data_IF_112246030816
#
_entry.id   IF_112246030816
#
_cell.length_a   1.000
_cell.length_b   1.000
_cell.length_c   1.000
_cell.angle_alpha   90.00
_cell.angle_beta   90.00
_cell.angle_gamma   90.00
#
_symmetry.space_group_name_H-M   'P 1'
#
loop_
_entity.id
_entity.type
_entity.pdbx_description
1 polymer ?
#
# COMPACT_ATOMS: atom_id res chain seq x y z
N UNK A 1 58.83 -67.24 10.23
CA UNK A 1 57.27 -67.19 8.77
C UNK A 1 58.45 -65.82 8.21
N UNK A 2 58.06 -65.77 7.39
CA UNK A 2 59.03 -65.22 5.98
C UNK A 2 57.91 -63.94 5.58
N UNK A 3 58.86 -62.94 5.37
CA UNK A 3 58.16 -61.67 4.73
C UNK A 3 57.16 -61.73 4.11
N UNK A 4 56.31 -60.61 3.63
CA UNK A 4 55.91 -59.80 2.22
C UNK A 4 55.66 -58.98 2.23
N UNK A 5 56.46 -57.82 1.55
CA UNK A 5 56.01 -56.80 1.23
C UNK A 5 55.19 -56.75 0.52
N UNK A 6 53.91 -55.89 -0.19
CA UNK A 6 53.53 -55.62 -1.45
C UNK A 6 53.37 -53.66 -1.18
N UNK A 7 54.39 -53.04 -1.91
CA UNK A 7 53.80 -51.95 -2.57
C UNK A 7 53.29 -52.50 -3.76
N UNK A 8 52.20 -51.84 -4.13
CA UNK A 8 51.68 -51.52 -5.35
C UNK A 8 50.88 -50.24 -5.45
N UNK A 9 51.88 -49.00 -6.05
CA UNK A 9 51.78 -48.25 -7.20
C UNK A 9 50.99 -48.32 -7.82
N UNK A 10 49.36 -47.27 -7.92
CA UNK A 10 49.02 -47.27 -9.19
C UNK A 10 49.16 -45.83 -9.83
N UNK A 11 49.34 -45.46 -10.17
CA UNK A 11 49.61 -44.19 -11.00
C UNK A 11 47.86 -43.87 -11.92
N UNK A 12 47.76 -42.19 -11.87
CA UNK A 12 46.81 -42.17 -12.86
C UNK A 12 45.24 -42.26 -13.11
N UNK A 13 44.60 -41.26 -12.80
CA UNK A 13 43.54 -41.11 -13.35
C UNK A 13 43.24 -39.26 -13.22
N UNK A 14 43.39 -39.11 -14.19
CA UNK A 14 43.25 -37.25 -14.37
C UNK A 14 42.19 -37.58 -15.48
N UNK A 15 40.68 -37.82 -15.30
CA UNK A 15 39.59 -37.64 -16.16
C UNK A 15 37.98 -37.42 -15.24
N UNK A 16 38.29 -36.66 -14.61
CA UNK A 16 36.78 -36.56 -13.75
C UNK A 16 36.88 -35.46 -13.43
N UNK A 17 36.08 -33.65 -14.01
CA UNK A 17 34.96 -33.98 -15.06
C UNK A 17 34.02 -32.77 -15.10
N UNK A 18 34.36 -32.21 -16.49
CA UNK A 18 33.80 -30.93 -17.16
C UNK A 18 32.09 -31.13 -16.92
N UNK A 19 31.53 -32.09 -15.59
CA UNK A 19 29.91 -32.27 -15.58
C UNK A 19 29.38 -31.08 -14.45
N UNK A 20 30.58 -30.47 -13.37
CA UNK A 20 30.19 -30.13 -12.13
C UNK A 20 30.04 -28.34 -12.53
N UNK A 21 29.98 -28.18 -13.93
CA UNK A 21 29.13 -26.71 -14.34
C UNK A 21 27.89 -26.51 -14.91
N UNK A 22 27.64 -28.00 -15.14
CA UNK A 22 26.17 -27.91 -15.73
C UNK A 22 24.95 -27.73 -14.20
N UNK A 23 25.30 -28.88 -13.23
CA UNK A 23 24.60 -28.56 -11.85
C UNK A 23 24.37 -27.56 -11.50
N UNK A 24 25.30 -27.12 -11.40
CA UNK A 24 25.51 -25.57 -10.64
C UNK A 24 24.60 -24.32 -11.23
N UNK A 25 24.27 -24.36 -12.44
CA UNK A 25 23.63 -23.76 -13.10
C UNK A 25 21.91 -24.22 -13.30
N UNK A 26 21.91 -25.28 -12.94
CA UNK A 26 20.21 -25.88 -13.30
C UNK A 26 19.94 -25.74 -11.96
N UNK A 27 20.67 -25.84 -10.59
CA UNK A 27 20.30 -25.55 -8.84
C UNK A 27 20.09 -24.18 -8.96
N UNK A 28 20.99 -23.21 -9.58
CA UNK A 28 20.60 -21.71 -9.31
C UNK A 28 19.75 -20.99 -9.58
N UNK A 29 19.24 -21.57 -11.24
CA UNK A 29 18.12 -21.29 -11.62
C UNK A 29 16.56 -21.81 -11.18
N UNK A 30 16.43 -23.15 -10.35
CA UNK A 30 15.38 -23.30 -9.66
C UNK A 30 15.37 -22.98 -7.94
N UNK A 31 16.32 -22.59 -7.79
CA UNK A 31 16.65 -21.69 -6.38
C UNK A 31 16.10 -20.15 -7.04
N UNK A 32 15.94 -19.79 -7.57
CA UNK A 32 15.26 -18.18 -8.13
C UNK A 32 14.13 -18.46 -8.42
N UNK A 33 13.76 -19.44 -8.88
CA UNK A 33 12.56 -19.55 -9.21
C UNK A 33 11.24 -19.62 -7.81
N UNK A 34 12.28 -20.78 -6.96
CA UNK A 34 11.12 -20.70 -5.71
C UNK A 34 11.06 -19.27 -4.85
N UNK A 35 12.06 -18.27 -4.83
CA UNK A 35 11.76 -17.29 -4.07
C UNK A 35 11.10 -16.51 -4.80
N UNK A 36 10.84 -16.50 -6.38
CA UNK A 36 9.91 -15.95 -7.03
C UNK A 36 8.46 -16.30 -6.60
N UNK A 37 8.29 -17.32 -6.75
CA UNK A 37 7.03 -18.39 -6.48
C UNK A 37 6.52 -17.59 -5.30
N UNK A 38 7.70 -17.71 -3.76
CA UNK A 38 7.08 -16.84 -2.28
C UNK A 38 6.53 -15.65 -3.01
N UNK A 39 7.49 -15.12 -3.96
CA UNK A 39 6.85 -13.55 -3.52
C UNK A 39 5.15 -13.27 -4.32
N UNK A 40 5.11 -14.07 -5.16
CA UNK A 40 3.74 -13.89 -6.20
C UNK A 40 2.73 -14.82 -4.92
N UNK A 41 3.01 -15.84 -4.13
CA UNK A 41 2.03 -15.86 -3.67
C UNK A 41 1.74 -14.82 -2.06
N UNK A 42 2.97 -14.19 -2.56
CA UNK A 42 3.01 -13.20 -1.04
C UNK A 42 1.93 -12.22 -1.22
N UNK A 43 2.04 -11.59 -2.70
CA UNK A 43 0.91 -10.72 -3.48
C UNK A 43 -0.20 -11.21 -3.78
N UNK A 44 -0.90 -12.80 -3.80
CA UNK A 44 -2.18 -13.44 -4.06
C UNK A 44 -2.85 -13.39 -2.89
N UNK A 45 -1.78 -14.11 -1.77
CA UNK A 45 -2.34 -13.60 -0.40
C UNK A 45 -2.91 -12.72 0.28
N UNK A 46 -2.08 -11.26 0.10
CA UNK A 46 -2.65 -9.95 0.26
C UNK A 46 -4.21 -9.66 -0.47
N UNK A 47 -3.92 -10.14 -1.78
CA UNK A 47 -5.23 -9.73 -2.26
C UNK A 47 -6.56 -10.68 -1.89
N UNK A 48 -5.92 -11.67 -2.11
CA UNK A 48 -7.02 -13.10 -1.35
C UNK A 48 -7.45 -12.85 -0.13
N UNK A 49 -6.90 -12.03 0.95
CA UNK A 49 -6.96 -11.78 2.54
C UNK A 49 -6.68 -12.72 3.22
N UNK A 50 -6.34 -13.90 2.33
CA UNK A 50 -5.62 -15.13 2.95
C UNK A 50 -4.61 -15.46 4.18
N UNK A 51 -4.86 -14.85 5.31
CA UNK A 51 -3.83 -14.70 6.57
C UNK A 51 -3.08 -16.23 6.86
N UNK A 52 -3.49 -17.27 6.53
CA UNK A 52 -3.03 -18.25 6.62
C UNK A 52 -1.99 -18.39 6.17
N UNK A 53 -2.00 -18.18 4.48
CA UNK A 53 -0.81 -18.03 3.35
C UNK A 53 0.04 -17.26 4.13
N UNK A 54 0.09 -16.20 4.53
CA UNK A 54 0.77 -15.06 4.63
C UNK A 54 1.54 -15.68 6.01
N UNK A 55 1.04 -16.35 7.47
CA UNK A 55 1.79 -16.65 8.18
C UNK A 55 2.40 -18.18 8.00
N UNK A 56 2.31 -18.99 6.69
CA UNK A 56 3.23 -20.25 5.98
C UNK A 56 4.34 -19.21 5.29
N UNK A 57 4.73 -18.05 4.65
CA UNK A 57 5.27 -17.00 4.11
C UNK A 57 6.46 -16.31 5.12
N UNK A 58 5.84 -15.99 5.97
CA UNK A 58 6.85 -15.58 7.19
C UNK A 58 7.59 -16.11 7.51
N UNK A 59 8.73 -15.53 7.88
CA UNK A 59 9.73 -16.45 8.81
C UNK A 59 9.27 -15.79 10.51
N UNK A 60 9.58 -16.77 11.69
CA UNK A 60 9.15 -16.61 12.54
C UNK A 60 9.78 -14.96 13.62
N UNK A 61 11.02 -14.49 12.78
CA UNK A 61 10.93 -12.66 13.06
C UNK A 61 11.11 -12.29 11.59
N UNK A 62 10.87 -11.07 11.18
CA UNK A 62 10.61 -10.28 10.28
C UNK A 62 11.01 -8.67 10.62
N UNK A 63 11.55 -7.99 9.92
CA UNK A 63 12.60 -7.00 10.29
C UNK A 63 10.47 -5.79 9.27
N UNK A 64 9.80 -5.73 10.03
CA UNK A 64 8.70 -5.36 9.15
C UNK A 64 8.55 -3.36 9.78
N UNK A 65 8.82 -2.52 8.56
CA UNK A 65 8.43 -0.99 8.99
C UNK A 65 9.12 -0.73 9.76
N UNK A 66 10.96 -0.38 9.55
CA UNK A 66 12.09 -0.35 10.65
C UNK A 66 12.10 -1.08 12.32
N UNK A 67 11.29 -2.01 12.09
CA UNK A 67 11.42 -2.88 13.35
C UNK A 67 11.03 -4.32 13.60
N UNK A 68 11.77 -5.08 14.34
CA UNK A 68 11.71 -6.58 14.14
C UNK A 68 10.12 -6.78 15.12
N UNK A 69 9.39 -7.82 14.70
CA UNK A 69 7.94 -8.36 14.69
C UNK A 69 8.64 -9.94 14.99
N UNK A 70 8.14 -10.45 15.97
CA UNK A 70 6.97 -12.07 16.05
C UNK A 70 6.14 -12.22 15.01
N UNK A 71 6.33 -13.41 14.07
CA UNK A 71 5.36 -13.81 12.94
C UNK A 71 3.90 -13.64 13.55
N UNK A 72 3.41 -14.09 14.48
CA UNK A 72 2.25 -13.78 15.28
C UNK A 72 1.58 -12.34 15.33
N UNK A 73 2.33 -11.08 15.65
CA UNK A 73 2.29 -9.96 16.32
C UNK A 73 2.30 -9.42 14.60
N UNK A 74 3.14 -9.44 13.97
CA UNK A 74 3.22 -8.88 12.24
C UNK A 74 1.31 -10.01 11.60
N UNK A 75 1.35 -10.59 11.93
CA UNK A 75 -0.17 -11.89 11.58
C UNK A 75 -1.57 -10.94 11.99
N UNK A 76 -1.10 -10.43 13.39
CA UNK A 76 -2.27 -9.83 13.69
C UNK A 76 -2.57 -8.30 13.51
N UNK A 77 -1.45 -7.60 13.01
CA UNK A 77 -1.18 -6.81 12.60
C UNK A 77 -2.01 -6.29 11.07
N UNK A 78 -0.97 -7.44 10.29
CA UNK A 78 -2.41 -8.01 8.85
C UNK A 78 -3.29 -7.94 9.20
N UNK A 79 -4.45 -8.91 9.53
CA UNK A 79 -5.55 -8.89 10.43
C UNK A 79 -6.76 -7.66 10.01
N UNK A 80 -5.99 -6.92 11.19
CA UNK A 80 -6.35 -5.80 10.92
C UNK A 80 -6.66 -4.88 9.32
N UNK A 81 -5.58 -5.17 8.57
CA UNK A 81 -6.00 -4.32 7.28
C UNK A 81 -6.85 -5.35 6.39
N UNK A 82 -6.22 -6.84 6.25
CA UNK A 82 -7.35 -7.84 5.83
C UNK A 82 -8.40 -8.38 6.20
N UNK A 83 -8.92 -7.37 7.05
CA UNK A 83 -10.64 -8.09 7.83
C UNK A 83 -11.60 -8.38 6.46
N UNK A 84 -12.24 -9.04 6.80
CA UNK A 84 -13.42 -9.62 5.72
C UNK A 84 -14.15 -8.53 5.65
N UNK A 85 -14.62 -7.71 4.27
CA UNK A 85 -15.45 -6.85 3.87
C UNK A 85 -14.39 -5.35 3.33
N UNK A 86 -12.88 -5.83 3.75
CA UNK A 86 -11.89 -4.90 3.35
C UNK A 86 -12.15 -4.24 1.67
N UNK A 87 -11.98 -3.46 1.70
CA UNK A 87 -11.52 -3.29 -0.30
C UNK A 87 -9.96 -3.25 -0.22
N UNK A 88 -9.33 -3.53 0.31
CA UNK A 88 -7.63 -3.78 0.33
C UNK A 88 -7.61 -4.80 -0.68
N UNK A 89 -6.60 -4.27 -1.91
CA UNK A 89 -5.80 -4.62 -2.70
C UNK A 89 -4.95 -4.27 -3.10
N UNK A 90 -3.90 -5.00 -3.59
CA UNK A 90 -2.45 -4.08 -4.51
C UNK A 90 -1.66 -4.63 -5.76
N UNK A 91 -1.25 -3.65 -6.38
CA UNK A 91 -0.82 -4.02 -7.65
C UNK A 91 0.38 -3.89 -7.47
N UNK A 92 1.33 -4.84 -7.66
CA UNK A 92 2.88 -4.99 -8.10
C UNK A 92 3.28 -4.44 -9.56
N UNK A 93 4.10 -3.65 -9.35
CA UNK A 93 4.62 -3.64 -10.61
C UNK A 93 6.48 -2.95 -10.51
N UNK A 94 7.03 -3.54 -11.69
CA UNK A 94 8.24 -3.73 -12.38
C UNK A 94 9.53 -4.44 -10.43
N UNK A 95 9.27 -5.59 -10.75
CA UNK A 95 9.89 -6.55 -9.69
C UNK A 95 11.79 -6.65 -9.81
N UNK A 96 12.18 -6.03 -9.31
CA UNK A 96 14.13 -6.01 -9.43
C UNK A 96 14.70 -6.80 -8.53
N UNK A 97 15.31 -7.84 -8.92
CA UNK A 97 15.49 -9.04 -7.82
C UNK A 97 17.24 -8.99 -7.83
N UNK A 98 17.83 -9.29 -6.64
CA UNK A 98 19.11 -9.56 -6.37
C UNK A 98 18.50 -10.68 -5.63
N UNK A 99 19.82 -11.79 -6.16
CA UNK A 99 20.24 -13.29 -5.80
C UNK A 99 21.03 -12.81 -4.89
N UNK A 100 21.40 -13.92 -3.82
CA UNK A 100 22.56 -14.15 -3.22
C UNK A 100 22.77 -14.98 -2.16
N UNK A 101 22.93 -16.10 -2.60
CA UNK A 101 22.92 -17.90 -2.38
C UNK A 101 21.47 -18.12 -1.90
N UNK A 102 21.60 -18.22 -0.46
CA UNK A 102 20.47 -18.37 0.21
C UNK A 102 19.51 -16.55 0.75
N UNK A 103 19.68 -16.22 0.20
CA UNK A 103 18.93 -14.74 0.03
C UNK A 103 18.23 -13.99 -1.33
N UNK A 104 17.21 -13.33 -0.90
CA UNK A 104 16.78 -12.84 -2.79
C UNK A 104 16.28 -11.83 -1.89
N UNK A 105 16.51 -10.76 -2.62
CA UNK A 105 15.58 -9.54 -2.31
C UNK A 105 15.26 -8.69 -3.39
N UNK A 106 13.37 -8.77 -3.57
CA UNK A 106 13.48 -7.92 -4.74
C UNK A 106 12.59 -6.52 -4.21
N UNK A 107 13.27 -5.54 -5.01
CA UNK A 107 12.40 -3.61 -4.97
C UNK A 107 11.61 -3.85 -6.08
N UNK A 108 10.72 -3.07 -5.82
CA UNK A 108 9.32 -3.22 -6.67
C UNK A 108 8.55 -1.91 -6.18
N UNK A 109 7.75 -1.22 -7.42
CA UNK A 109 6.52 -0.43 -6.90
C UNK A 109 5.47 -1.14 -6.59
N UNK A 110 4.60 -0.51 -5.78
CA UNK A 110 3.24 -1.36 -5.48
C UNK A 110 2.24 -0.17 -5.78
N UNK A 111 0.71 -0.46 -6.35
CA UNK A 111 -0.24 0.51 -5.50
C UNK A 111 -1.39 -0.15 -4.91
N UNK A 112 -1.25 0.23 -3.74
CA UNK A 112 -2.10 -0.07 -2.66
C UNK A 112 -3.16 0.76 -2.23
N UNK A 113 -4.82 -0.09 -2.81
CA UNK A 113 -5.78 0.44 -2.51
C UNK A 113 -6.43 -0.22 -1.18
N UNK A 114 -6.62 1.14 -0.66
CA UNK A 114 -7.26 1.06 0.58
C UNK A 114 -8.56 2.00 1.31
N UNK A 115 -9.62 1.56 1.81
CA UNK A 115 -10.40 2.67 2.07
C UNK A 115 -10.53 4.00 1.22
N UNK A 116 -10.86 3.75 -0.07
CA UNK A 116 -11.05 4.44 -1.65
C UNK A 116 -9.99 5.11 -1.70
N UNK A 117 -9.22 5.09 -0.75
CA UNK A 117 -7.39 5.72 -1.20
C UNK A 117 -6.65 4.78 -1.96
N UNK A 118 -5.55 5.48 -2.80
CA UNK A 118 -4.49 4.65 -3.44
C UNK A 118 -3.53 5.17 -3.00
N UNK A 119 -2.27 4.18 -2.77
CA UNK A 119 -1.02 4.65 -2.05
C UNK A 119 0.09 4.40 -3.29
N UNK A 120 0.55 4.73 -3.66
CA UNK A 120 1.77 4.35 -4.66
C UNK A 120 2.97 4.24 -3.84
N UNK A 121 3.67 3.39 -3.80
CA UNK A 121 4.93 2.92 -2.91
C UNK A 121 6.34 2.68 -3.77
N UNK A 122 7.56 2.40 -3.14
CA UNK A 122 8.17 2.01 -3.63
C UNK A 122 9.04 1.37 -2.55
N UNK A 123 9.01 -0.28 -2.34
CA UNK A 123 8.69 -1.68 -1.33
C UNK A 123 9.76 -2.15 -1.52
N UNK A 124 10.79 -2.70 -0.53
CA UNK A 124 11.31 -4.41 -0.70
C UNK A 124 10.60 -5.03 -0.02
N UNK A 125 11.14 -6.62 -0.40
CA UNK A 125 10.96 -7.62 0.68
C UNK A 125 12.43 -8.36 0.48
N UNK A 126 12.65 -8.90 1.53
CA UNK A 126 13.88 -9.59 1.50
C UNK A 126 13.08 -11.18 1.74
N UNK A 127 13.92 -12.31 1.39
CA UNK A 127 13.69 -13.51 1.84
C UNK A 127 15.12 -14.45 2.06
N UNK A 128 14.93 -15.12 3.10
CA UNK A 128 16.04 -15.96 3.55
C UNK A 128 15.57 -17.82 3.07
N UNK A 129 16.49 -18.48 3.05
CA UNK A 129 15.89 -20.28 3.24
C UNK A 129 16.05 -20.73 3.90
N UNK A 130 15.48 -21.04 4.41
CA UNK A 130 15.18 -21.97 6.05
C UNK A 130 15.12 -22.84 5.57
N UNK A 131 16.67 -23.94 5.82
CA UNK A 131 16.20 -25.41 5.03
C UNK A 131 15.74 -25.26 3.58
N UNK A 132 14.90 -26.15 3.17
CA UNK A 132 14.25 -26.22 1.87
C UNK A 132 13.32 -25.08 1.40
N UNK A 133 12.85 -24.48 2.50
CA UNK A 133 11.93 -23.38 2.51
C UNK A 133 12.30 -22.05 2.44
N UNK A 134 12.00 -21.18 1.51
CA UNK A 134 12.01 -19.56 1.41
C UNK A 134 11.28 -19.24 2.34
N UNK A 135 11.96 -17.73 3.01
CA UNK A 135 10.81 -17.44 3.87
C UNK A 135 11.11 -15.96 3.90
N UNK A 136 10.23 -14.95 4.03
CA UNK A 136 10.41 -13.54 4.34
C UNK A 136 10.39 -13.32 5.27
N UNK A 137 11.78 -12.34 5.58
CA UNK A 137 12.35 -11.79 6.90
C UNK A 137 12.47 -10.26 6.81
N UNK A 138 12.21 -9.48 5.20
CA UNK A 138 11.90 -8.26 5.60
C UNK A 138 10.95 -8.08 4.74
N UNK A 139 10.18 -7.02 5.47
CA UNK A 139 9.12 -5.99 4.56
C UNK A 139 9.04 -4.47 4.77
N UNK A 140 9.51 -3.46 3.90
CA UNK A 140 9.70 -2.45 3.77
C UNK A 140 9.25 -1.23 3.06
N UNK A 141 8.73 -0.04 3.36
CA UNK A 141 7.96 0.86 1.83
C UNK A 141 9.55 1.64 2.15
N UNK A 142 9.81 2.02 1.03
CA UNK A 142 11.44 2.21 0.75
C UNK A 142 10.89 4.21 0.62
N UNK A 143 9.98 4.37 0.06
CA UNK A 143 9.22 5.77 -0.58
C UNK A 143 8.22 5.43 -0.44
N UNK A 144 7.23 6.68 -0.42
CA UNK A 144 5.94 6.91 -1.10
C UNK A 144 6.13 7.99 -1.83
N UNK A 145 5.77 7.51 -3.54
CA UNK A 145 5.85 8.42 -4.41
C UNK A 145 4.57 9.27 -4.87
N UNK A 146 3.24 8.84 -4.13
CA UNK A 146 1.94 9.35 -4.98
C UNK A 146 1.04 8.83 -3.75
N UNK A 147 0.18 9.69 -3.19
CA UNK A 147 -1.13 9.51 -2.62
C UNK A 147 -2.35 10.49 -3.56
N UNK A 148 -3.10 9.05 -4.03
CA UNK A 148 -4.37 9.35 -4.65
C UNK A 148 -5.61 9.40 -3.32
N UNK A 149 -6.04 10.31 -3.03
CA UNK A 149 -7.04 10.48 -2.40
C UNK A 149 -7.82 10.67 -2.89
N UNK A 150 -9.16 10.24 -2.82
CA UNK A 150 -10.55 10.78 -3.33
C UNK A 150 -11.19 11.10 -1.95
N UNK A 151 -11.56 11.95 -1.46
CA UNK A 151 -12.03 12.85 -0.04
C UNK A 151 -13.30 12.25 -0.59
N UNK A 152 -14.08 11.78 0.72
CA UNK A 152 -15.57 11.06 0.55
C UNK A 152 -16.48 12.23 0.50
N UNK A 153 -17.89 12.24 0.08
CA UNK A 153 -18.66 13.23 0.65
C UNK A 153 -18.52 13.79 1.43
N UNK A 154 -18.59 13.06 2.71
CA UNK A 154 -18.64 13.60 4.09
C UNK A 154 -17.38 14.14 4.56
N UNK A 155 -16.09 14.17 3.97
CA UNK A 155 -14.95 14.48 4.07
C UNK A 155 -14.83 15.71 3.24
N UNK A 156 -15.71 15.93 2.07
CA UNK A 156 -15.57 17.05 1.79
C UNK A 156 -16.59 18.30 2.56
N UNK A 157 -17.59 17.70 3.02
CA UNK A 157 -18.51 18.38 4.07
C UNK A 157 -17.89 19.09 4.94
N UNK A 158 -16.91 18.18 5.57
CA UNK A 158 -16.17 18.58 6.56
C UNK A 158 -15.35 20.00 6.74
N UNK A 159 -14.56 20.12 5.68
CA UNK A 159 -14.07 21.20 4.63
C UNK A 159 -14.65 22.41 4.80
N UNK A 160 -16.14 22.44 4.05
CA UNK A 160 -16.75 22.96 3.60
C UNK A 160 -17.23 23.91 4.61
N UNK A 161 -17.78 22.86 5.65
CA UNK A 161 -17.64 23.90 7.43
C UNK A 161 -16.77 24.11 7.95
N UNK A 162 -15.81 23.95 8.40
CA UNK A 162 -14.64 24.83 8.87
C UNK A 162 -14.36 25.79 7.77
N UNK A 163 -14.17 25.54 6.54
CA UNK A 163 -13.98 26.91 5.76
C UNK A 163 -15.07 28.28 5.84
N UNK A 164 -16.54 27.54 6.00
CA UNK A 164 -17.79 28.17 6.24
C UNK A 164 -17.02 29.13 7.54
N UNK A 165 -16.88 28.46 8.86
CA UNK A 165 -16.66 29.18 9.96
C UNK A 165 -15.33 29.85 10.34
N UNK A 166 -14.28 30.01 9.26
CA UNK A 166 -13.08 29.97 8.94
C UNK A 166 -13.77 31.93 8.68
N UNK A 167 -14.56 31.91 7.94
CA UNK A 167 -15.64 33.21 7.27
C UNK A 167 -15.93 33.66 7.96
N UNK A 168 -16.26 33.34 9.56
CA UNK A 168 -17.19 34.06 10.19
C UNK A 168 -18.79 34.08 10.45
N UNK A 169 -18.69 32.80 9.39
CA UNK A 169 -20.52 32.30 9.02
C UNK A 169 -20.70 30.85 9.82
N UNK A 170 -21.94 30.45 9.66
CA UNK A 170 -22.26 29.12 10.37
C UNK A 170 -23.37 28.52 9.66
N UNK A 171 -22.88 27.51 9.21
CA UNK A 171 -23.88 26.52 7.97
C UNK A 171 -25.00 25.68 8.48
N UNK A 172 -26.28 26.15 7.77
CA UNK A 172 -27.70 25.89 8.10
C UNK A 172 -28.14 24.70 7.51
N UNK A 173 -27.65 23.32 8.10
CA UNK A 173 -28.03 22.22 8.24
C UNK A 173 -29.45 22.11 7.90
N UNK A 174 -30.25 22.45 8.18
CA UNK A 174 -31.64 22.10 8.56
C UNK A 174 -32.44 22.40 7.23
N UNK A 175 -31.68 23.28 6.23
CA UNK A 175 -32.35 24.31 5.41
C UNK A 175 -32.17 23.97 3.90
N UNK A 176 -31.44 22.81 4.46
CA UNK A 176 -31.34 21.50 2.75
C UNK A 176 -29.98 21.93 1.57
N UNK A 177 -28.89 21.43 3.02
CA UNK A 177 -27.84 21.03 2.95
C UNK A 177 -27.77 20.14 1.40
N UNK A 178 -27.30 20.50 0.20
CA UNK A 178 -26.46 20.02 -1.36
C UNK A 178 -25.09 19.64 -1.63
N UNK A 179 -24.81 18.52 -0.90
CA UNK A 179 -23.26 18.15 -1.92
C UNK A 179 -23.63 17.29 -2.96
N UNK A 180 -23.25 18.07 -3.97
CA UNK A 180 -23.60 17.14 -5.59
C UNK A 180 -21.92 17.13 -6.11
N UNK A 181 -22.22 16.49 -7.13
CA UNK A 181 -20.73 15.77 -8.05
C UNK A 181 -20.98 14.60 -7.78
N UNK A 182 -19.59 14.21 -8.80
CA UNK A 182 -18.55 15.58 -8.95
C UNK A 182 -18.52 15.95 -10.17
N UNK A 183 -17.94 17.26 -10.57
CA UNK A 183 -17.77 18.40 -11.39
C UNK A 183 -17.23 18.93 -11.54
N UNK A 184 -16.58 19.36 -12.90
CA UNK A 184 -15.58 19.67 -12.71
C UNK A 184 -15.61 21.19 -12.64
N UNK A 185 -14.75 21.84 -12.11
CA UNK A 185 -14.82 23.17 -12.15
C UNK A 185 -13.09 23.69 -12.31
N UNK A 186 -12.93 24.92 -13.01
CA UNK A 186 -11.52 25.11 -13.37
C UNK A 186 -10.49 23.77 -13.94
N UNK A 187 -11.19 23.29 -14.87
CA UNK A 187 -9.53 21.91 -15.11
C UNK A 187 -10.02 20.62 -13.99
N UNK A 188 -10.22 20.86 -12.54
CA UNK A 188 -10.33 19.80 -11.46
C UNK A 188 -12.06 19.38 -11.32
N UNK A 189 -11.85 18.15 -10.82
CA UNK A 189 -12.99 17.49 -9.98
C UNK A 189 -13.27 17.76 -9.19
N UNK A 190 -14.26 18.52 -8.44
CA UNK A 190 -14.44 18.88 -7.45
C UNK A 190 -16.19 18.04 -7.03
N UNK A 191 -16.50 17.94 -5.36
CA UNK A 191 -17.69 18.12 -4.64
C UNK A 191 -17.98 19.20 -4.91
N UNK A 192 -19.63 19.52 -5.30
CA UNK A 192 -20.04 21.18 -5.02
C UNK A 192 -21.06 21.33 -4.09
N UNK A 193 -20.72 21.87 -3.01
CA UNK A 193 -21.87 22.04 -1.59
C UNK A 193 -22.40 23.68 -1.67
N UNK A 194 -23.79 23.40 -1.68
CA UNK A 194 -24.57 24.49 -1.82
C UNK A 194 -25.32 24.48 -0.64
N UNK A 195 -25.92 25.72 0.15
CA UNK A 195 -26.75 26.17 1.22
C UNK A 195 -26.54 27.17 1.60
N UNK A 196 -27.80 27.51 2.62
CA UNK A 196 -27.70 28.91 3.03
C UNK A 196 -26.73 28.65 4.30
N UNK A 197 -26.35 30.25 4.42
CA UNK A 197 -25.38 30.46 5.61
C UNK A 197 -25.79 31.26 6.39
N UNK A 198 -25.47 31.66 8.12
CA UNK A 198 -26.01 32.83 8.81
C UNK A 198 -24.43 33.22 8.76
N UNK A 199 -24.74 34.94 8.97
CA UNK A 199 -24.08 35.73 9.72
C UNK A 199 -24.05 36.44 11.32
N UNK A 200 -23.35 36.11 12.14
CA UNK A 200 -23.83 36.55 13.24
C UNK A 200 -24.62 38.30 13.44
N UNK A 201 -23.99 39.24 12.22
CA UNK A 201 -24.43 40.51 12.51
C UNK A 201 -26.33 40.02 11.30
N UNK A 202 -26.88 39.57 11.38
CA UNK A 202 -28.32 39.23 10.83
C UNK A 202 -28.53 39.11 9.15
N UNK A 203 -27.09 38.77 8.40
CA UNK A 203 -27.02 38.63 7.29
C UNK A 203 -27.13 37.00 6.86
N UNK A 204 -28.18 36.80 5.77
CA UNK A 204 -28.12 35.21 5.46
C UNK A 204 -28.39 35.65 4.23
N UNK A 205 -27.85 34.69 3.43
CA UNK A 205 -27.36 33.91 2.29
C UNK A 205 -27.24 32.85 1.40
N UNK A 206 -26.67 32.46 0.26
CA UNK A 206 -27.05 31.04 0.07
C UNK A 206 -25.32 31.06 -0.24
N UNK A 207 -24.64 30.02 -0.19
CA UNK A 207 -23.07 29.92 -0.81
C UNK A 207 -22.94 28.27 -1.97
N UNK A 208 -21.71 28.68 -2.68
CA UNK A 208 -21.55 27.90 -3.08
C UNK A 208 -20.22 27.69 -3.14
N UNK A 209 -20.00 26.31 -2.91
CA UNK A 209 -18.45 26.13 -2.58
C UNK A 209 -17.79 24.62 -3.66
N UNK A 210 -16.98 24.72 -4.31
CA UNK A 210 -16.15 23.86 -4.59
C UNK A 210 -15.19 23.32 -4.06
N UNK A 211 -14.89 22.22 -3.77
CA UNK A 211 -13.89 21.30 -2.96
C UNK A 211 -13.39 20.30 -4.01
N UNK A 212 -11.95 20.50 -4.33
CA UNK A 212 -11.11 19.03 -4.84
C UNK A 212 -11.47 17.87 -4.63
N UNK A 213 -11.80 16.93 -5.09
CA UNK A 213 -11.71 15.62 -4.73
C UNK A 213 -10.50 15.06 -4.23
N UNK A 214 -10.10 15.28 -4.62
CA UNK A 214 -8.00 14.79 -4.64
C UNK A 214 -7.77 14.66 -3.37
N UNK A 215 -7.67 16.47 -3.04
CA UNK A 215 -7.00 16.39 -1.50
C UNK A 215 -7.95 17.24 -0.56
N UNK A 216 -9.15 17.98 -0.73
CA UNK A 216 -10.17 18.70 -0.20
C UNK A 216 -9.76 19.65 -0.30
N UNK A 217 -8.92 20.54 -1.26
CA UNK A 217 -8.65 21.93 -1.08
C UNK A 217 -9.62 22.96 -1.75
N UNK A 218 -10.39 23.75 -1.02
CA UNK A 218 -11.25 24.54 -1.85
C UNK A 218 -10.81 25.43 -2.91
N UNK A 219 -11.56 24.77 -3.73
CA UNK A 219 -10.78 25.28 -5.65
C UNK A 219 -11.80 26.68 -5.77
N UNK A 220 -12.68 26.62 -5.49
CA UNK A 220 -13.50 28.38 -5.59
C UNK A 220 -14.62 28.09 -4.48
N UNK A 221 -14.96 29.22 -4.23
CA UNK A 221 -15.98 29.49 -3.40
C UNK A 221 -17.07 30.98 -3.77
N UNK A 222 -18.39 31.03 -3.70
CA UNK A 222 -19.38 32.36 -3.30
C UNK A 222 -20.45 31.83 -2.89
N UNK A 223 -20.04 33.22 -1.91
CA UNK A 223 -21.69 33.94 -0.84
C UNK A 223 -22.37 34.82 -1.60
N UNK A 224 -23.65 34.36 -1.44
CA UNK A 224 -24.45 35.10 -2.55
C UNK A 224 -24.94 36.28 -1.03
N UNK A 225 -25.24 37.04 -0.30
CA UNK A 225 -25.67 37.48 0.72
C UNK A 225 -27.57 37.55 -0.17
N UNK A 226 -28.36 37.81 0.68
CA UNK A 226 -29.32 38.32 1.06
C UNK A 226 -29.54 39.13 1.98
N UNK A 227 -30.78 39.98 1.26
CA UNK A 227 -30.86 41.15 2.33
C UNK A 227 -32.01 39.80 3.11
N UNK A 228 -32.14 39.52 4.48
CA UNK A 228 -32.89 38.73 4.94
C UNK A 228 -34.19 39.95 5.29
N UNK A 229 -35.58 39.38 5.47
CA UNK A 229 -36.22 40.47 5.34
C UNK A 229 -36.25 41.58 6.63
N UNK A 230 -36.44 42.61 6.91
CA UNK A 230 -36.20 42.70 8.68
C UNK A 230 -37.94 42.43 9.10
N UNK A 231 -37.70 41.65 10.25
CA UNK A 231 -38.93 41.49 11.00
C UNK A 231 -40.18 42.03 11.11
N UNK A 232 -39.50 43.42 10.58
CA UNK A 232 -40.67 44.43 10.54
C UNK A 232 -41.09 44.65 8.91
N UNK A 233 -40.95 43.79 7.44
CA UNK A 233 -41.08 43.83 6.48
C UNK A 233 -42.04 42.43 6.24
#
# INVERSE_FOLDING_TARGET
MKRFSFLLALTLGLAAGCGLLKNKEESADKTKKQAEEVFKAWVEAHNNHTLSALDTLYADEVFYYSKNFKKRDLIEDKAKALKPGSDFRMEVVDPKWEFKDDEATVNYEKYAYWQGKEVHVVSELAMKKQGKLWKITREADLEVKKVGYEITKEEAWKKVEDFVASKGYEVVRELGERMTGPVEKNGVLCWKATGPYHAEYGYAGDYEIYVNVKDGDIVSYKFNPRKWPSPDE
#
